data_IF_402613600930
#
_entry.id   IF_402613600930
#
_cell.length_a   1.000
_cell.length_b   1.000
_cell.length_c   1.000
_cell.angle_alpha   90.00
_cell.angle_beta   90.00
_cell.angle_gamma   90.00
#
_symmetry.space_group_name_H-M   'P 1'
#
loop_
_entity.id
_entity.type
_entity.pdbx_description
1 polymer ?
#
# COMPACT_ATOMS: atom_id res chain seq x y z
N UNK A 1 -17.01 15.65 -6.29
CA UNK A 1 -16.26 15.12 -7.80
C UNK A 1 -15.79 13.66 -6.67
N UNK A 2 -15.58 12.40 -7.52
CA UNK A 2 -15.12 11.50 -7.11
C UNK A 2 -13.65 11.17 -7.04
N UNK A 3 -12.93 10.10 -6.45
CA UNK A 3 -11.56 10.17 -6.27
C UNK A 3 -10.79 9.46 -7.89
N UNK A 4 -10.12 10.13 -8.39
CA UNK A 4 -9.09 9.06 -9.30
C UNK A 4 -7.86 8.58 -8.86
N UNK A 5 -7.41 7.76 -9.40
CA UNK A 5 -5.69 7.51 -9.61
C UNK A 5 -5.02 7.87 -10.24
N UNK A 6 -3.69 8.94 -9.63
CA UNK A 6 -2.79 9.34 -10.08
C UNK A 6 -1.79 8.30 -10.92
N UNK A 7 -1.27 7.42 -10.11
CA UNK A 7 -0.20 6.58 -10.47
C UNK A 7 -0.67 5.31 -9.34
N UNK A 8 0.13 4.25 -9.89
CA UNK A 8 0.26 2.63 -9.65
C UNK A 8 1.50 2.12 -9.41
N UNK A 9 1.82 1.50 -8.34
CA UNK A 9 3.23 1.02 -8.29
C UNK A 9 2.95 -0.83 -7.53
N UNK A 10 3.87 -1.43 -7.88
CA UNK A 10 4.51 -2.93 -7.14
C UNK A 10 5.57 -2.55 -6.64
N UNK A 11 5.15 -2.89 -4.72
CA UNK A 11 6.33 -2.48 -3.91
C UNK A 11 5.61 -3.24 -2.49
N UNK A 12 6.13 -3.78 -1.71
CA UNK A 12 6.29 -4.42 -0.44
C UNK A 12 6.19 -3.38 0.61
N UNK A 13 4.83 -2.96 1.40
CA UNK A 13 4.49 -2.12 2.21
C UNK A 13 5.17 -2.38 3.71
N UNK A 14 5.95 -1.65 4.26
CA UNK A 14 7.07 -1.73 5.37
C UNK A 14 6.23 -0.39 6.51
N UNK A 15 6.23 -0.64 7.37
CA UNK A 15 6.14 0.04 8.34
C UNK A 15 7.79 0.19 9.59
N UNK A 16 7.43 0.98 10.01
CA UNK A 16 9.22 1.56 11.06
C UNK A 16 8.64 0.98 12.56
N UNK A 17 8.75 -0.13 12.95
CA UNK A 17 8.54 -0.24 14.16
C UNK A 17 10.05 0.28 14.91
N UNK A 18 9.65 1.29 16.08
CA UNK A 18 10.51 2.18 16.60
C UNK A 18 11.19 1.60 17.83
N UNK A 19 9.72 0.19 18.79
CA UNK A 19 10.36 -0.25 19.56
C UNK A 19 11.81 -0.94 19.42
N UNK A 20 11.71 -1.95 18.12
CA UNK A 20 12.21 -3.07 17.43
C UNK A 20 13.70 -2.09 16.74
N UNK A 21 12.90 -1.31 16.34
CA UNK A 21 14.15 -0.28 15.68
C UNK A 21 14.25 -1.01 14.02
N UNK A 22 13.33 -1.67 13.20
CA UNK A 22 12.78 -2.78 12.35
C UNK A 22 11.91 -2.47 11.46
N UNK A 23 12.22 -2.37 9.93
CA UNK A 23 10.72 -2.64 9.03
C UNK A 23 9.98 -3.80 9.09
N UNK A 24 8.91 -3.98 9.47
CA UNK A 24 7.77 -5.01 10.00
C UNK A 24 6.74 -4.50 8.37
N UNK A 25 6.45 -6.03 8.20
CA UNK A 25 5.13 -5.70 6.98
C UNK A 25 4.25 -5.25 7.54
N UNK A 26 3.58 -4.17 6.63
CA UNK A 26 2.46 -3.52 6.85
C UNK A 26 1.22 -4.82 6.92
N UNK A 27 0.08 -4.76 7.75
CA UNK A 27 -0.90 -5.47 8.13
C UNK A 27 -0.78 -6.42 8.47
N UNK A 28 0.75 -6.88 9.02
CA UNK A 28 0.97 -8.48 9.91
C UNK A 28 1.11 -9.35 8.90
N UNK A 29 1.80 -10.38 8.99
CA UNK A 29 1.91 -11.62 8.44
C UNK A 29 3.38 -11.47 7.38
N UNK A 30 3.33 -12.24 6.52
CA UNK A 30 4.27 -12.45 5.33
C UNK A 30 5.00 -11.23 4.83
N UNK A 31 5.89 -10.62 4.45
CA UNK A 31 6.35 -9.51 3.40
C UNK A 31 6.01 -9.77 2.19
N UNK A 32 4.64 -9.48 1.49
CA UNK A 32 4.13 -10.01 0.27
C UNK A 32 4.09 -8.32 -0.25
N UNK A 33 4.25 -8.72 -1.75
CA UNK A 33 4.29 -7.55 -2.64
C UNK A 33 2.49 -6.78 -2.62
N UNK A 34 2.43 -5.42 -2.89
CA UNK A 34 1.57 -4.82 -2.80
C UNK A 34 1.41 -4.11 -4.04
N UNK A 35 -0.04 -3.77 -4.32
CA UNK A 35 -0.23 -3.24 -5.75
C UNK A 35 -0.55 -1.89 -4.75
N UNK A 36 0.32 -0.71 -4.74
CA UNK A 36 0.16 0.85 -4.19
C UNK A 36 -0.49 1.54 -5.00
N UNK A 37 -1.44 2.63 -4.39
CA UNK A 37 -1.70 3.45 -5.69
C UNK A 37 -1.69 5.09 -4.96
N UNK A 38 -1.98 5.81 -5.50
CA UNK A 38 -2.15 7.13 -5.33
C UNK A 38 -3.01 8.01 -6.09
N UNK A 39 -4.31 7.90 -4.70
CA UNK A 39 -5.18 8.67 -5.02
C UNK A 39 -5.49 10.24 -4.99
N UNK A 40 -6.37 10.54 -5.05
CA UNK A 40 -6.67 12.66 -5.37
C UNK A 40 -7.36 12.91 -5.24
N UNK A 41 -8.28 13.66 -4.12
CA UNK A 41 -9.55 14.01 -3.86
C UNK A 41 -9.55 15.14 -4.30
N UNK A 42 -10.34 15.98 -5.35
CA UNK A 42 -9.88 17.17 -6.55
C UNK A 42 -11.01 18.54 -5.15
N UNK A 43 -12.19 17.25 -4.42
CA UNK A 43 -12.81 18.42 -3.49
C UNK A 43 -12.73 18.91 -2.20
N UNK A 44 -11.18 17.92 -2.02
CA UNK A 44 -10.91 18.35 -0.16
C UNK A 44 -9.38 18.94 -0.43
N UNK A 45 -8.78 18.59 -2.09
CA UNK A 45 -7.54 18.96 -2.44
C UNK A 45 -6.58 17.88 -1.49
N UNK A 46 -6.93 16.39 -1.25
CA UNK A 46 -6.14 15.34 -0.52
C UNK A 46 -6.22 14.60 -1.10
N UNK A 47 -4.83 13.69 -0.73
CA UNK A 47 -4.19 13.09 -1.15
C UNK A 47 -4.29 11.28 -0.28
N UNK A 48 -4.53 10.84 -0.65
CA UNK A 48 -4.29 9.16 -0.16
C UNK A 48 -3.52 8.20 -0.94
N UNK A 49 -2.61 7.01 -0.09
CA UNK A 49 -1.89 5.89 -0.37
C UNK A 49 -2.80 4.87 -0.12
N UNK A 50 -2.52 3.93 -0.89
CA UNK A 50 -3.36 2.88 -0.60
C UNK A 50 -2.42 1.58 -1.08
N UNK A 51 -2.19 0.68 -0.18
CA UNK A 51 -1.59 -0.98 -0.61
C UNK A 51 -2.42 -1.84 -0.49
N UNK A 52 -2.73 -2.39 -1.45
CA UNK A 52 -3.54 -4.01 -1.24
C UNK A 52 -2.45 -5.18 -1.31
N UNK A 53 -2.14 -6.18 -0.99
CA UNK A 53 -1.47 -6.80 -0.71
C UNK A 53 -1.92 -7.67 -1.80
N UNK A 54 -1.03 -8.38 -2.64
CA UNK A 54 -1.18 -8.74 -3.74
C UNK A 54 -1.47 -10.76 -3.29
N UNK A 55 -2.13 -11.21 -3.18
CA UNK A 55 -2.03 -12.71 -3.21
C UNK A 55 -1.28 -13.31 -4.16
N UNK A 56 -0.69 -14.63 -3.85
CA UNK A 56 -0.06 -15.60 -4.58
C UNK A 56 -0.48 -15.56 -5.68
N UNK A 57 -0.19 -16.33 -6.90
CA UNK A 57 -1.08 -16.58 -7.46
C UNK A 57 -1.03 -18.11 -7.29
N UNK A 58 -2.32 -18.70 -6.73
CA UNK A 58 -2.95 -19.89 -6.67
C UNK A 58 -2.34 -21.13 -7.87
N UNK A 59 -1.41 -21.19 -8.26
CA UNK A 59 -1.07 -22.16 -9.21
C UNK A 59 -1.09 -23.47 -9.27
N UNK A 60 -2.45 -24.51 -9.74
CA UNK A 60 -3.24 -25.29 -9.58
C UNK A 60 -2.16 -26.07 -10.20
#
# INVERSE_FOLDING_TARGET
>A
RSETVLCSARATVLLYDEAQKQWVAAGGGPQTPSCVQLYHHPGTHAFRLVGRKMQPDQQV
#
